data_IF_918316666681
#
_entry.id   IF_918316666681
#
_cell.length_a   1.000
_cell.length_b   1.000
_cell.length_c   1.000
_cell.angle_alpha   90.00
_cell.angle_beta   90.00
_cell.angle_gamma   90.00
#
_symmetry.space_group_name_H-M   'P 1'
#
loop_
_entity.id
_entity.type
_entity.pdbx_description
1 polymer ?
#
# COMPACT_ATOMS: atom_id res chain seq x y z
N UNK A 1 5.88 -22.48 -2.74
CA UNK A 1 4.81 -23.48 -2.07
C UNK A 1 3.84 -23.59 -1.48
N UNK A 2 3.16 -23.45 -1.48
CA UNK A 2 1.49 -23.36 -0.97
C UNK A 2 0.43 -24.37 -2.16
N UNK A 3 0.63 -25.63 -2.26
CA UNK A 3 -0.46 -25.99 -2.63
C UNK A 3 -0.75 -27.42 -1.60
N UNK A 4 -2.03 -27.22 -1.38
CA UNK A 4 -3.40 -27.99 -0.60
C UNK A 4 -3.79 -28.69 -1.83
N UNK A 5 -3.38 -30.49 -1.91
CA UNK A 5 -4.26 -31.29 -2.59
C UNK A 5 -3.89 -32.68 -1.81
N UNK A 6 -5.46 -33.08 -1.03
CA UNK A 6 -5.65 -34.25 -1.10
C UNK A 6 -4.83 -35.96 -1.24
N UNK A 7 -4.31 -36.07 -0.23
CA UNK A 7 -3.64 -37.36 0.04
C UNK A 7 -4.98 -38.32 0.27
N UNK A 8 -5.74 -38.87 -0.54
CA UNK A 8 -6.76 -40.02 -0.14
C UNK A 8 -5.96 -41.20 -1.39
N UNK A 9 -5.57 -42.19 -0.63
CA UNK A 9 -4.38 -43.20 -1.52
C UNK A 9 -5.39 -44.15 -0.85
N UNK A 10 -6.29 -45.21 -1.05
CA UNK A 10 -6.76 -46.25 -1.42
C UNK A 10 -6.25 -47.46 -1.90
N UNK A 11 -5.03 -48.38 -1.44
CA UNK A 11 -5.04 -49.73 -2.20
C UNK A 11 -4.19 -50.38 -1.00
N UNK A 12 -4.96 -51.50 -0.75
CA UNK A 12 -4.88 -52.82 0.06
C UNK A 12 -3.69 -53.64 -0.36
N UNK A 13 -2.63 -53.99 -0.17
CA UNK A 13 -1.55 -55.24 -0.05
C UNK A 13 -0.37 -55.37 1.33
N UNK A 14 -0.91 -56.46 1.87
CA UNK A 14 0.25 -57.66 1.79
C UNK A 14 0.86 -56.93 3.61
N UNK A 15 0.57 -57.97 4.66
CA UNK A 15 1.30 -57.80 5.95
C UNK A 15 2.46 -58.36 5.47
N UNK A 16 3.77 -57.32 6.11
CA UNK A 16 4.81 -58.03 6.34
C UNK A 16 4.80 -57.15 7.72
N UNK A 17 5.25 -57.98 8.97
CA UNK A 17 5.34 -57.06 10.26
C UNK A 17 6.69 -56.39 10.39
N UNK A 18 7.24 -55.40 9.81
CA UNK A 18 7.85 -54.22 10.04
C UNK A 18 7.18 -53.28 11.13
N UNK A 19 7.69 -53.90 12.37
CA UNK A 19 7.87 -52.36 13.30
C UNK A 19 8.19 -51.65 12.53
N UNK A 20 7.89 -50.52 11.53
CA UNK A 20 7.81 -49.52 11.32
C UNK A 20 7.85 -48.49 12.51
N UNK A 21 9.43 -48.07 12.64
CA UNK A 21 9.78 -47.01 14.25
C UNK A 21 9.42 -45.99 13.35
N UNK A 22 8.08 -45.57 14.16
CA UNK A 22 7.73 -44.36 13.42
C UNK A 22 8.10 -43.84 14.73
N UNK A 23 8.66 -42.48 13.93
CA UNK A 23 9.62 -41.10 14.90
C UNK A 23 8.31 -40.13 15.49
N UNK A 24 6.66 -40.81 15.11
CA UNK A 24 6.12 -40.01 15.58
C UNK A 24 5.44 -40.56 17.09
N UNK A 25 6.32 -41.89 17.51
CA UNK A 25 5.63 -42.27 18.72
C UNK A 25 6.96 -42.04 19.87
N UNK A 26 8.40 -41.28 19.54
CA UNK A 26 9.39 -40.83 20.23
C UNK A 26 8.83 -39.46 21.39
N UNK A 27 8.91 -39.40 22.44
CA UNK A 27 8.71 -38.21 23.80
C UNK A 27 9.19 -36.72 22.09
N UNK A 28 8.69 -35.81 22.89
CA UNK A 28 8.37 -34.81 22.30
C UNK A 28 9.73 -34.09 22.74
N UNK A 29 10.74 -34.05 23.51
CA UNK A 29 11.93 -33.70 24.24
C UNK A 29 13.38 -34.14 23.66
N UNK A 30 12.73 -35.27 23.06
CA UNK A 30 13.66 -36.47 21.97
C UNK A 30 13.53 -36.05 20.18
N UNK A 31 12.20 -35.65 20.27
CA UNK A 31 12.30 -34.82 18.38
C UNK A 31 12.87 -33.62 18.67
N UNK A 32 12.71 -32.99 19.81
CA UNK A 32 13.14 -31.82 19.48
C UNK A 32 14.48 -31.80 19.73
N UNK A 33 15.33 -32.81 20.84
CA UNK A 33 16.84 -32.98 20.55
C UNK A 33 17.37 -33.18 18.88
N UNK A 34 16.28 -34.44 18.64
CA UNK A 34 16.61 -34.18 17.18
C UNK A 34 16.38 -33.11 16.00
N UNK A 35 15.54 -32.60 16.29
CA UNK A 35 15.38 -31.26 15.21
C UNK A 35 16.30 -30.18 15.35
N UNK A 36 16.56 -30.35 16.37
CA UNK A 36 18.07 -28.91 17.02
C UNK A 36 19.16 -29.49 16.16
N UNK A 37 19.44 -30.33 15.83
CA UNK A 37 20.37 -30.91 14.84
C UNK A 37 20.22 -31.04 13.31
N UNK A 38 18.85 -30.44 12.89
CA UNK A 38 18.79 -30.40 11.59
C UNK A 38 18.86 -28.95 11.16
N UNK A 39 18.73 -28.64 10.09
CA UNK A 39 18.61 -27.32 9.14
C UNK A 39 17.31 -26.74 8.79
N UNK A 40 17.37 -25.74 8.78
CA UNK A 40 16.19 -24.56 8.49
C UNK A 40 15.54 -25.32 7.59
N UNK A 41 16.27 -25.81 6.04
CA UNK A 41 15.12 -26.09 5.17
C UNK A 41 14.69 -27.90 5.57
N UNK A 42 15.28 -28.53 5.86
CA UNK A 42 15.18 -30.19 6.37
C UNK A 42 13.64 -29.98 7.53
N UNK A 43 14.13 -28.75 8.16
CA UNK A 43 12.85 -27.95 9.40
C UNK A 43 11.71 -27.84 8.85
N UNK A 44 11.63 -27.24 7.35
CA UNK A 44 10.11 -26.58 7.10
C UNK A 44 9.97 -27.66 6.34
N UNK A 45 10.65 -28.56 5.38
CA UNK A 45 9.99 -30.04 5.16
C UNK A 45 9.68 -31.09 6.26
N UNK A 46 9.55 -31.24 7.65
CA UNK A 46 9.53 -32.03 8.74
C UNK A 46 8.11 -31.29 9.14
N UNK A 47 7.72 -29.88 8.82
CA UNK A 47 6.67 -29.32 9.67
C UNK A 47 5.58 -29.45 8.46
N UNK A 48 5.50 -30.10 6.95
CA UNK A 48 4.78 -31.14 6.13
C UNK A 48 4.24 -32.52 6.24
N UNK A 49 4.78 -32.62 7.61
CA UNK A 49 4.95 -34.81 7.53
C UNK A 49 3.56 -35.07 8.35
N UNK A 50 3.55 -34.11 9.44
CA UNK A 50 2.57 -34.08 10.43
C UNK A 50 2.39 -33.43 11.59
N UNK A 51 1.00 -33.02 12.05
CA UNK A 51 0.71 -31.92 12.92
C UNK A 51 1.83 -32.28 13.93
N UNK A 52 1.93 -32.83 14.89
CA UNK A 52 2.98 -33.37 16.03
C UNK A 52 4.04 -32.62 15.70
N UNK A 53 4.92 -32.94 14.36
CA UNK A 53 6.21 -32.23 14.30
C UNK A 53 5.78 -30.61 13.32
N UNK A 54 4.57 -30.26 12.97
CA UNK A 54 4.40 -28.68 12.44
C UNK A 54 4.42 -27.98 14.33
N UNK A 55 3.93 -28.74 15.10
CA UNK A 55 3.64 -27.95 16.29
C UNK A 55 4.75 -27.81 16.83
N UNK A 56 5.99 -28.86 17.05
CA UNK A 56 7.19 -28.84 17.36
C UNK A 56 8.12 -27.68 16.63
N UNK A 57 7.55 -27.64 15.40
CA UNK A 57 8.63 -26.83 14.90
C UNK A 57 8.54 -25.42 14.75
N UNK A 58 7.37 -25.19 15.09
CA UNK A 58 6.50 -23.47 14.73
C UNK A 58 6.03 -22.99 16.17
N UNK A 59 6.42 -24.05 17.72
CA UNK A 59 6.26 -23.48 19.00
C UNK A 59 7.27 -23.84 19.70
N UNK A 60 8.50 -24.53 19.32
CA UNK A 60 9.94 -24.76 19.87
C UNK A 60 10.62 -23.46 20.15
N UNK A 61 10.70 -22.94 21.29
CA UNK A 61 11.63 -21.75 21.29
C UNK A 61 12.88 -22.05 20.74
N UNK A 62 13.87 -23.27 21.18
CA UNK A 62 14.87 -23.79 20.76
C UNK A 62 15.08 -23.85 19.54
N UNK A 63 14.03 -23.78 18.58
CA UNK A 63 14.39 -24.00 16.90
C UNK A 63 14.31 -22.81 16.22
N UNK A 64 13.75 -21.50 17.21
CA UNK A 64 13.46 -20.41 16.30
C UNK A 64 14.76 -19.92 16.20
N UNK A 65 15.88 -19.55 16.69
CA UNK A 65 17.04 -19.15 16.33
C UNK A 65 17.45 -19.99 15.00
N UNK A 66 17.07 -21.26 14.43
CA UNK A 66 17.25 -21.72 13.03
C UNK A 66 16.71 -21.23 12.27
N UNK A 67 15.58 -19.79 12.03
CA UNK A 67 15.01 -19.41 10.98
C UNK A 67 15.27 -18.32 11.07
N UNK A 68 16.65 -17.94 10.45
CA UNK A 68 16.57 -16.22 10.29
C UNK A 68 15.59 -15.46 10.07
N UNK A 69 15.17 -14.28 10.51
CA UNK A 69 14.45 -12.88 10.16
C UNK A 69 14.21 -13.31 8.44
N UNK A 70 13.80 -13.18 7.90
CA UNK A 70 13.73 -12.76 6.53
C UNK A 70 13.53 -11.51 6.20
N UNK A 71 14.09 -10.48 6.20
CA UNK A 71 13.96 -8.85 5.92
C UNK A 71 13.24 -8.52 4.27
N UNK A 72 12.07 -8.43 4.34
CA UNK A 72 11.13 -8.00 3.26
C UNK A 72 11.80 -6.18 2.77
N UNK A 73 11.66 -5.74 1.68
CA UNK A 73 12.69 -4.53 1.25
C UNK A 73 10.76 -4.14 0.77
N UNK A 74 9.95 -4.88 0.54
CA UNK A 74 8.52 -4.39 0.48
C UNK A 74 7.43 -5.73 0.14
N UNK A 75 6.71 -5.90 0.91
CA UNK A 75 5.84 -6.52 1.23
C UNK A 75 4.69 -6.07 0.23
N UNK A 76 4.36 -7.08 -0.76
CA UNK A 76 3.05 -6.62 -1.57
C UNK A 76 2.22 -7.09 -1.41
N UNK A 77 1.12 -6.71 -1.33
CA UNK A 77 -0.38 -7.36 -1.39
C UNK A 77 -1.09 -6.76 -2.96
N UNK A 78 -1.49 -7.87 -3.76
CA UNK A 78 -1.95 -7.75 -5.02
C UNK A 78 -3.15 -9.13 -5.03
N UNK A 79 -3.98 -8.97 -6.08
CA UNK A 79 -4.86 -9.80 -6.59
C UNK A 79 -4.76 -10.17 -8.18
N UNK A 80 -4.46 -11.69 -8.39
CA UNK A 80 -4.50 -11.70 -9.90
C UNK A 80 -5.66 -11.58 -10.23
N UNK A 81 -5.78 -10.74 -11.10
CA UNK A 81 -7.21 -10.31 -11.93
C UNK A 81 -7.93 -11.48 -12.71
N UNK A 82 -7.39 -12.67 -13.34
CA UNK A 82 -7.97 -13.82 -14.20
C UNK A 82 -8.11 -14.67 -13.36
N UNK A 83 -7.46 -14.90 -12.18
CA UNK A 83 -7.78 -16.58 -11.13
C UNK A 83 -8.34 -15.49 -9.84
N UNK A 84 -8.55 -14.63 -9.29
CA UNK A 84 -8.59 -13.93 -8.89
C UNK A 84 -8.68 -14.74 -7.01
N UNK A 85 -7.08 -14.59 -7.36
CA UNK A 85 -6.52 -15.17 -6.14
C UNK A 85 -5.21 -14.30 -5.43
N UNK A 86 -5.73 -14.20 -4.16
CA UNK A 86 -4.73 -13.14 -3.38
C UNK A 86 -2.92 -13.78 -3.36
N UNK A 87 -2.32 -12.34 -3.15
CA UNK A 87 -1.21 -12.72 -3.47
C UNK A 87 -0.66 -11.87 -2.59
N UNK A 88 0.13 -12.45 -1.32
CA UNK A 88 1.21 -11.87 -0.78
C UNK A 88 2.52 -12.27 -0.87
N UNK A 89 3.42 -11.07 -2.14
CA UNK A 89 4.74 -11.54 -2.06
C UNK A 89 5.96 -10.69 -1.10
N UNK A 90 6.60 -11.20 -1.12
CA UNK A 90 8.18 -10.69 -0.80
C UNK A 90 9.01 -10.22 -1.59
N UNK A 91 9.76 -8.74 -1.83
CA UNK A 91 10.28 -8.42 -2.83
C UNK A 91 11.76 -8.09 -2.06
N UNK A 92 12.94 -8.71 -2.42
CA UNK A 92 14.18 -7.84 -2.10
C UNK A 92 14.83 -7.45 -3.23
N UNK A 93 15.19 -6.66 -2.71
CA UNK A 93 16.37 -6.10 -3.60
C UNK A 93 17.79 -6.57 -4.73
N UNK A 94 18.32 -7.50 -3.82
CA UNK A 94 19.42 -8.92 -3.81
C UNK A 94 19.08 -9.67 -4.66
N UNK A 95 17.93 -10.44 -4.29
CA UNK A 95 17.03 -11.72 -4.94
C UNK A 95 16.19 -11.56 -6.10
N UNK A 96 16.10 -12.39 -7.59
CA UNK A 96 15.21 -12.40 -7.99
C UNK A 96 14.40 -13.77 -8.30
N UNK A 97 14.15 -13.84 -6.92
CA UNK A 97 13.33 -15.08 -6.62
C UNK A 97 12.42 -14.61 -6.01
N UNK A 98 10.81 -14.61 -6.73
CA UNK A 98 9.45 -14.42 -6.30
C UNK A 98 9.31 -15.03 -5.55
N UNK A 99 9.05 -15.15 -4.22
CA UNK A 99 8.39 -15.84 -3.19
C UNK A 99 7.05 -15.25 -2.80
N UNK A 100 5.67 -15.83 -3.41
CA UNK A 100 4.19 -15.49 -2.97
C UNK A 100 3.86 -16.57 -2.34
N UNK A 101 2.91 -16.13 -1.43
CA UNK A 101 1.44 -16.96 -1.15
C UNK A 101 0.62 -16.52 -1.67
N UNK A 102 -0.68 -17.42 -2.07
CA UNK A 102 -1.65 -17.56 -2.96
C UNK A 102 -2.91 -17.96 -2.48
N UNK A 103 -3.80 -17.09 -1.74
CA UNK A 103 -4.98 -18.04 -1.57
C UNK A 103 -6.17 -16.75 -2.04
N UNK A 104 -7.26 -17.60 -1.46
CA UNK A 104 -8.78 -16.63 -1.92
C UNK A 104 -9.06 -16.59 -0.97
N UNK A 105 -10.41 -15.19 -1.06
CA UNK A 105 -10.92 -14.93 -0.34
C UNK A 105 -12.06 -16.13 0.85
N UNK A 106 -12.38 -17.26 0.46
CA UNK A 106 -12.70 -18.31 1.51
C UNK A 106 -11.52 -18.76 2.42
N UNK A 107 -10.28 -18.81 1.85
CA UNK A 107 -9.27 -18.91 2.84
C UNK A 107 -9.12 -18.03 3.77
N UNK A 108 -9.60 -16.66 3.98
CA UNK A 108 -9.46 -15.26 4.76
C UNK A 108 -10.63 -15.61 5.78
N UNK A 109 -12.02 -16.14 5.40
CA UNK A 109 -12.97 -16.18 5.90
C UNK A 109 -12.69 -17.53 6.95
N UNK A 110 -11.93 -18.52 6.35
CA UNK A 110 -11.48 -20.11 6.83
C UNK A 110 -10.14 -19.63 7.89
N UNK A 111 -9.94 -18.41 8.10
CA UNK A 111 -8.47 -17.89 8.52
C UNK A 111 -7.50 -18.63 8.83
N UNK A 112 -7.39 -18.81 7.51
CA UNK A 112 -5.85 -20.14 6.91
C UNK A 112 -4.70 -19.50 7.90
N UNK A 113 -4.01 -20.39 8.25
CA UNK A 113 -3.03 -20.11 9.10
C UNK A 113 -1.53 -19.44 8.43
N UNK A 114 -1.34 -18.32 8.35
CA UNK A 114 0.14 -18.39 7.68
C UNK A 114 0.93 -17.58 8.82
N UNK A 115 0.81 -18.34 10.10
CA UNK A 115 1.94 -17.46 11.19
C UNK A 115 3.21 -17.50 10.62
N UNK A 116 3.83 -19.08 10.53
CA UNK A 116 4.90 -19.57 10.57
C UNK A 116 5.77 -18.08 9.21
N UNK A 117 5.17 -17.83 8.79
CA UNK A 117 5.85 -17.41 7.53
C UNK A 117 5.73 -15.85 8.06
N UNK A 118 5.00 -15.74 8.77
CA UNK A 118 4.84 -13.64 9.10
C UNK A 118 5.53 -13.76 10.75
N UNK A 119 5.65 -15.03 11.56
CA UNK A 119 6.87 -14.14 12.54
C UNK A 119 8.43 -14.76 11.97
N UNK A 120 8.44 -14.69 10.99
CA UNK A 120 10.02 -14.76 10.18
C UNK A 120 10.52 -13.80 9.79
N UNK A 121 8.76 -12.84 8.64
CA UNK A 121 9.13 -11.66 7.84
C UNK A 121 9.58 -10.21 8.77
N UNK A 122 10.31 -9.76 8.35
CA UNK A 122 10.71 -8.19 8.61
C UNK A 122 10.24 -7.37 7.50
N UNK A 123 8.91 -6.59 7.95
CA UNK A 123 8.67 -5.75 6.56
C UNK A 123 8.84 -4.35 6.87
N UNK A 124 9.75 -3.87 6.12
CA UNK A 124 9.87 -2.13 5.76
C UNK A 124 8.76 -1.76 5.28
N UNK A 125 8.47 -1.90 4.20
CA UNK A 125 7.34 -1.23 3.37
C UNK A 125 6.24 -2.39 3.02
N UNK A 126 5.10 -1.69 2.76
CA UNK A 126 3.64 -2.69 3.05
C UNK A 126 2.78 -2.04 1.36
N UNK A 127 2.90 -2.63 0.17
CA UNK A 127 2.44 -2.03 -0.53
C UNK A 127 1.06 -2.93 -1.23
N UNK A 128 0.03 -2.14 -1.26
CA UNK A 128 -1.25 -2.70 -1.83
C UNK A 128 -1.31 -1.92 -3.49
N UNK A 129 -0.67 -2.94 -4.20
CA UNK A 129 -1.36 -2.93 -5.57
C UNK A 129 -2.00 -3.92 -6.54
N UNK A 130 -2.61 -2.73 -7.47
CA UNK A 130 -3.45 -3.66 -8.55
C UNK A 130 -4.48 -4.23 -7.91
N UNK A 131 -4.80 -3.07 -7.21
CA UNK A 131 -6.47 -3.94 -6.06
C UNK A 131 -7.67 -3.23 -6.99
N UNK A 132 -8.17 -4.18 -8.00
CA UNK A 132 -9.33 -3.57 -8.75
C UNK A 132 -10.68 -3.88 -8.34
N UNK A 133 -12.18 -3.36 -8.80
CA UNK A 133 -13.46 -3.79 -8.67
C UNK A 133 -13.35 -4.25 -6.84
N UNK A 134 -13.44 -3.09 -6.28
CA UNK A 134 -13.62 -3.19 -4.63
C UNK A 134 -12.77 -4.49 -3.88
N UNK A 135 -12.00 -5.48 -4.73
CA UNK A 135 -10.79 -5.98 -3.86
C UNK A 135 -10.20 -5.55 -2.79
N UNK A 136 -9.94 -4.32 -2.47
CA UNK A 136 -9.28 -3.87 -1.02
C UNK A 136 -10.19 -3.86 -0.19
N UNK A 137 -10.35 -5.12 0.41
CA UNK A 137 -11.98 -4.87 1.30
C UNK A 137 -10.93 -4.71 2.93
N UNK A 138 -12.49 -4.58 4.12
CA UNK A 138 -11.80 -5.09 5.65
C UNK A 138 -11.27 -6.23 5.87
N UNK A 139 -12.02 -7.28 5.03
CA UNK A 139 -11.81 -8.59 5.41
C UNK A 139 -10.19 -9.01 5.03
N UNK A 140 -9.61 -8.39 4.07
CA UNK A 140 -8.70 -8.48 3.60
C UNK A 140 -7.16 -8.00 4.57
N UNK A 141 -7.56 -6.64 5.08
CA UNK A 141 -6.96 -6.17 6.01
C UNK A 141 -7.07 -6.34 7.37
N UNK A 142 -7.98 -7.25 7.51
CA UNK A 142 -8.47 -7.81 9.18
C UNK A 142 -7.41 -9.03 8.88
N UNK A 143 -7.58 -9.83 8.03
CA UNK A 143 -6.93 -11.12 7.79
C UNK A 143 -4.66 -10.69 7.72
N UNK A 144 -4.98 -9.51 6.74
CA UNK A 144 -3.51 -9.27 6.85
C UNK A 144 -2.69 -8.72 8.43
N UNK A 145 -3.37 -8.20 9.22
CA UNK A 145 -3.78 -7.61 10.49
C UNK A 145 -3.01 -8.60 11.74
N UNK A 146 -4.14 -9.22 11.58
CA UNK A 146 -3.85 -10.62 12.41
C UNK A 146 -2.86 -11.83 12.06
N UNK A 147 -2.05 -11.37 10.99
CA UNK A 147 -0.90 -12.44 10.37
C UNK A 147 0.23 -11.30 10.91
N UNK A 148 0.51 -10.22 10.49
CA UNK A 148 1.36 -9.21 11.14
C UNK A 148 1.76 -8.89 12.51
N UNK A 149 0.51 -8.67 12.67
CA UNK A 149 1.07 -9.00 14.79
C UNK A 149 1.94 -10.32 15.03
N UNK A 150 1.97 -11.10 14.57
CA UNK A 150 2.45 -12.11 14.34
C UNK A 150 4.05 -11.83 14.23
N UNK A 151 4.40 -11.12 13.57
CA UNK A 151 6.24 -10.91 13.13
C UNK A 151 6.53 -9.78 14.20
N UNK A 152 7.49 -10.11 14.86
CA UNK A 152 8.37 -9.51 16.19
C UNK A 152 8.76 -8.50 15.54
N UNK A 153 9.32 -7.91 14.61
CA UNK A 153 10.16 -6.47 14.20
C UNK A 153 8.99 -6.04 12.74
N UNK A 154 8.00 -5.91 13.03
CA UNK A 154 6.73 -5.41 12.02
C UNK A 154 7.00 -3.64 12.41
N UNK A 155 7.99 -2.49 11.86
CA UNK A 155 8.04 -1.73 11.73
C UNK A 155 7.98 -0.81 10.71
N UNK A 156 7.40 -1.04 9.40
CA UNK A 156 7.08 -0.54 8.53
C UNK A 156 7.38 1.35 8.23
N UNK A 157 8.49 1.20 7.15
CA UNK A 157 8.60 2.94 7.29
C UNK A 157 7.74 3.62 6.01
N UNK A 158 6.90 2.92 5.49
CA UNK A 158 6.42 3.20 4.33
C UNK A 158 5.12 2.56 3.85
N UNK A 159 3.78 3.19 3.98
CA UNK A 159 2.43 2.17 3.28
C UNK A 159 2.07 3.28 1.92
N UNK A 160 1.97 2.30 1.01
CA UNK A 160 1.76 2.65 -0.37
C UNK A 160 0.43 2.06 -0.77
N UNK A 161 -0.86 2.46 -1.04
CA UNK A 161 -1.84 2.22 -1.82
C UNK A 161 -1.34 3.13 -3.87
N UNK A 162 -1.43 1.72 -4.76
CA UNK A 162 -1.63 2.22 -5.56
C UNK A 162 -1.98 1.03 -6.66
N UNK A 163 -2.98 2.03 -7.49
CA UNK A 163 -3.95 1.55 -8.54
C UNK A 163 -5.16 0.45 -7.48
N UNK A 164 -5.52 0.94 -6.45
CA UNK A 164 -6.44 0.79 -5.76
C UNK A 164 -7.70 1.08 -5.63
N UNK A 165 -8.87 0.26 -5.82
CA UNK A 165 -10.30 0.73 -5.87
C UNK A 165 -10.41 0.35 -3.90
N UNK A 166 -10.90 1.97 -3.65
CA UNK A 166 -11.31 1.85 -1.88
C UNK A 166 -13.07 1.55 -1.62
N UNK A 167 -13.44 1.35 -2.65
CA UNK A 167 -14.85 1.36 -2.21
C UNK A 167 -15.33 0.08 -1.67
N UNK A 168 -14.64 -0.26 -1.00
CA UNK A 168 -14.91 -1.36 -0.19
C UNK A 168 -13.85 -1.59 1.38
N UNK A 169 -13.23 -0.38 1.81
CA UNK A 169 -12.33 -0.20 2.58
C UNK A 169 -12.96 0.28 3.25
N UNK A 170 -13.37 0.26 4.70
CA UNK A 170 -13.77 1.37 5.51
C UNK A 170 -13.08 2.01 6.13
N UNK A 171 -13.13 3.09 6.37
CA UNK A 171 -12.37 4.37 7.43
C UNK A 171 -11.78 3.29 8.61
N UNK A 172 -12.77 2.90 9.28
CA UNK A 172 -12.52 2.18 10.36
C UNK A 172 -11.24 0.89 10.25
N UNK A 173 -11.87 0.44 8.93
CA UNK A 173 -10.06 -0.69 8.83
C UNK A 173 -9.04 0.11 7.75
N UNK A 174 -8.78 1.20 7.67
CA UNK A 174 -7.65 1.73 7.14
C UNK A 174 -6.65 2.37 8.57
N UNK A 175 -7.68 2.87 9.67
CA UNK A 175 -7.70 3.22 10.70
C UNK A 175 -6.26 2.19 11.84
N UNK A 176 -7.15 1.06 11.76
CA UNK A 176 -6.54 -0.20 12.02
C UNK A 176 -4.93 -0.23 11.44
N UNK A 177 -5.06 -0.45 10.19
CA UNK A 177 -3.94 -0.71 9.44
C UNK A 177 -2.90 0.67 9.69
N UNK A 178 -3.46 1.89 9.70
CA UNK A 178 -2.27 2.93 10.13
C UNK A 178 -2.23 2.99 12.00
N UNK A 179 -2.68 2.19 12.89
CA UNK A 179 -2.56 2.19 14.01
C UNK A 179 -0.87 1.27 13.81
N UNK A 180 -1.26 0.02 13.40
CA UNK A 180 -0.32 -0.62 13.52
C UNK A 180 1.38 -0.25 13.17
N UNK A 181 0.69 0.49 11.73
CA UNK A 181 2.20 0.95 11.22
C UNK A 181 2.72 2.40 11.35
N UNK A 182 1.93 3.54 12.10
CA UNK A 182 2.23 4.40 11.70
C UNK A 182 2.81 5.28 12.75
N UNK A 183 3.31 4.71 13.75
CA UNK A 183 4.06 5.31 14.42
C UNK A 183 5.53 5.21 14.17
N UNK A 184 5.81 4.31 12.98
CA UNK A 184 6.97 4.13 12.13
C UNK A 184 7.47 4.94 10.44
N UNK A 185 5.89 5.04 10.13
CA UNK A 185 6.15 5.54 8.60
C UNK A 185 6.72 7.13 8.68
N UNK A 186 8.04 6.82 7.57
CA UNK A 186 8.49 8.29 6.89
C UNK A 186 7.53 8.72 5.79
N UNK A 187 6.63 7.39 4.76
CA UNK A 187 5.90 7.92 3.85
C UNK A 187 5.07 7.56 3.62
N UNK A 188 4.26 7.83 3.42
CA UNK A 188 2.30 7.49 3.18
C UNK A 188 2.35 8.04 1.96
N UNK A 189 1.70 7.31 0.74
CA UNK A 189 1.31 7.44 -0.39
C UNK A 189 0.02 6.71 -0.86
N UNK A 190 -1.12 7.28 -1.77
CA UNK A 190 -1.88 7.01 -2.49
C UNK A 190 -2.00 7.56 -3.60
N UNK A 191 -1.63 6.37 -4.54
CA UNK A 191 -1.47 7.05 -6.08
C UNK A 191 -2.48 6.22 -7.17
N UNK A 192 -2.91 7.03 -7.63
CA UNK A 192 -3.81 6.53 -8.75
C UNK A 192 -4.73 5.33 -7.92
N UNK A 193 -5.54 6.30 -7.64
CA UNK A 193 -6.81 5.28 -6.31
C UNK A 193 -8.40 6.18 -7.06
N UNK A 194 -9.40 4.86 -6.99
CA UNK A 194 -10.75 5.17 -7.24
C UNK A 194 -11.43 5.17 -5.80
N UNK A 195 -12.59 5.42 -6.52
CA UNK A 195 -13.87 5.41 -5.09
C UNK A 195 -13.81 5.71 -3.84
N UNK A 196 -12.98 6.90 -3.95
CA UNK A 196 -12.45 7.54 -2.63
C UNK A 196 -13.11 7.84 -1.79
N UNK A 197 -13.81 7.82 -0.77
CA UNK A 197 -15.13 8.24 0.31
C UNK A 197 -14.21 9.30 0.96
N UNK A 198 -14.96 10.45 1.89
CA UNK A 198 -14.54 11.37 1.94
C UNK A 198 -14.28 11.29 3.73
N UNK A 199 -14.62 9.96 3.95
CA UNK A 199 -13.87 9.51 5.47
C UNK A 199 -12.62 8.82 5.68
N UNK A 200 -12.21 8.19 3.93
CA UNK A 200 -11.32 7.30 3.56
C UNK A 200 -9.94 7.59 4.39
N UNK A 201 -9.62 9.08 4.12
CA UNK A 201 -8.53 9.42 5.21
C UNK A 201 -8.70 10.88 5.98
N UNK A 202 -8.37 11.02 6.80
CA UNK A 202 -8.98 12.35 7.44
C UNK A 202 -8.01 12.45 8.93
N UNK A 203 -8.04 13.73 9.27
CA UNK A 203 -7.30 14.15 10.26
C UNK A 203 -6.95 13.21 11.52
N UNK A 204 -7.83 12.47 12.01
CA UNK A 204 -7.87 11.03 12.55
C UNK A 204 -6.71 10.15 12.45
N UNK A 205 -6.88 9.69 10.78
CA UNK A 205 -5.62 8.71 10.16
C UNK A 205 -4.34 9.41 10.25
N UNK A 206 -4.55 10.90 9.85
CA UNK A 206 -2.71 11.58 10.00
C UNK A 206 -2.38 11.50 11.59
N UNK A 207 -3.13 11.33 12.51
CA UNK A 207 -2.84 11.34 13.91
C UNK A 207 -2.08 10.88 14.00
N UNK A 208 -2.28 9.23 13.20
CA UNK A 208 -1.43 7.48 13.30
C UNK A 208 -0.11 7.71 13.38
N UNK A 209 0.33 8.88 12.73
CA UNK A 209 1.75 9.44 12.36
C UNK A 209 2.56 9.59 13.22
N UNK A 210 3.97 9.24 13.61
CA UNK A 210 4.89 10.05 14.12
C UNK A 210 5.25 11.00 13.15
N UNK A 211 4.63 12.73 13.38
CA UNK A 211 4.84 13.71 12.09
C UNK A 211 6.08 13.82 12.16
N UNK A 212 7.26 13.70 13.46
CA UNK A 212 8.30 14.11 13.64
C UNK A 212 9.24 13.43 12.56
N UNK A 213 9.18 12.33 12.38
CA UNK A 213 9.26 11.26 11.55
C UNK A 213 9.26 11.09 10.19
N UNK A 214 7.79 11.55 9.87
CA UNK A 214 7.55 11.81 8.44
C UNK A 214 7.92 12.88 7.43
N UNK A 215 8.63 12.01 6.34
CA UNK A 215 9.30 13.07 5.19
C UNK A 215 8.52 13.31 4.17
N UNK A 216 7.06 12.49 4.04
CA UNK A 216 6.11 12.53 2.94
C UNK A 216 5.07 11.94 3.03
N UNK A 217 3.91 12.94 2.91
CA UNK A 217 2.55 12.52 3.12
C UNK A 217 2.13 12.62 1.50
N UNK A 218 1.61 11.95 0.43
CA UNK A 218 1.55 12.09 -0.78
C UNK A 218 -0.28 11.18 -0.96
N UNK A 219 -1.00 11.76 -1.73
CA UNK A 219 -2.35 11.44 -2.01
C UNK A 219 -2.79 12.16 -3.27
N UNK A 220 -2.64 11.58 -4.56
CA UNK A 220 -2.57 11.65 -5.76
C UNK A 220 -3.25 11.32 -7.08
N UNK A 221 -3.46 11.70 -7.93
CA UNK A 221 -4.23 11.04 -9.11
C UNK A 221 -5.46 10.12 -8.10
N UNK A 222 -6.28 11.13 -7.23
CA UNK A 222 -7.81 10.43 -6.87
C UNK A 222 -8.75 10.33 -7.02
N UNK A 223 -9.50 9.37 -7.32
CA UNK A 223 -11.29 9.54 -8.26
C UNK A 223 -12.23 9.59 -7.26
N UNK A 224 -12.97 10.95 -6.38
CA UNK A 224 -13.67 11.10 -5.32
C UNK A 224 -14.98 9.57 -5.70
N UNK A 225 -15.40 9.29 -4.81
CA UNK A 225 -16.53 8.02 -5.29
C UNK A 225 -17.87 9.30 -5.05
N UNK A 226 -18.80 9.28 -6.08
CA UNK A 226 -19.91 10.02 -6.50
C UNK A 226 -20.72 10.97 -5.79
N UNK A 227 -20.84 10.61 -4.13
CA UNK A 227 -21.23 11.75 -3.34
C UNK A 227 -20.47 12.18 -2.58
N UNK A 228 -18.91 12.37 -2.66
CA UNK A 228 -18.34 12.99 -2.00
C UNK A 228 -17.16 13.75 -3.08
N UNK A 229 -17.00 14.79 -2.42
CA UNK A 229 -16.02 15.83 -3.27
C UNK A 229 -14.63 16.21 -3.17
N UNK A 230 -14.42 15.56 -1.79
CA UNK A 230 -13.39 15.82 -1.31
C UNK A 230 -12.85 15.56 -0.19
N UNK A 231 -11.88 14.85 0.56
CA UNK A 231 -11.20 13.84 1.52
C UNK A 231 -11.86 14.98 2.96
N UNK A 232 -12.12 14.66 3.46
CA UNK A 232 -12.23 15.32 4.90
C UNK A 232 -10.52 15.24 5.88
N UNK A 233 -9.93 15.78 5.52
CA UNK A 233 -8.57 16.49 5.75
C UNK A 233 -8.47 17.82 5.30
N UNK A 234 -8.45 18.28 6.59
CA UNK A 234 -8.61 19.69 7.19
C UNK A 234 -7.20 20.23 8.12
N UNK A 235 -7.32 21.54 7.62
CA UNK A 235 -6.45 22.44 8.32
C UNK A 235 -5.83 21.82 9.76
N UNK A 236 -6.65 21.36 10.53
CA UNK A 236 -5.97 20.38 11.85
C UNK A 236 -4.45 19.90 11.32
N UNK A 237 -4.11 19.00 10.68
CA UNK A 237 -3.16 18.25 9.44
C UNK A 237 -1.95 19.23 9.99
N UNK A 238 -2.44 20.63 9.61
CA UNK A 238 -1.31 21.69 9.60
C UNK A 238 -0.50 22.48 11.01
N UNK A 239 -1.78 21.96 11.68
CA UNK A 239 -1.30 22.84 12.86
C UNK A 239 -1.15 21.46 14.34
N UNK A 240 -1.15 20.12 13.76
CA UNK A 240 -0.30 18.94 14.29
C UNK A 240 1.38 18.90 13.88
N UNK A 241 1.19 19.49 12.05
CA UNK A 241 3.02 19.53 11.42
C UNK A 241 3.58 20.62 12.11
N UNK A 242 3.08 21.62 12.38
CA UNK A 242 3.45 22.43 13.19
C UNK A 242 3.83 22.40 14.41
N UNK A 243 2.95 21.70 15.51
CA UNK A 243 3.45 21.06 16.74
C UNK A 243 4.33 20.22 17.18
N UNK A 244 4.48 19.38 15.73
CA UNK A 244 5.53 18.27 15.78
C UNK A 244 7.23 19.45 15.41
N UNK A 245 7.16 20.39 14.44
CA UNK A 245 8.26 21.17 14.16
C UNK A 245 8.17 20.11 12.68
N UNK A 246 7.80 19.47 12.18
CA UNK A 246 7.23 19.45 11.06
C UNK A 246 7.40 19.74 9.64
N UNK A 247 7.81 19.39 8.22
CA UNK A 247 7.77 19.74 7.39
C UNK A 247 8.08 19.25 6.03
N UNK A 248 7.30 18.02 5.91
CA UNK A 248 7.35 16.72 4.91
C UNK A 248 6.70 17.32 3.84
N UNK A 249 7.24 16.38 2.66
CA UNK A 249 6.60 16.72 1.30
C UNK A 249 5.28 16.40 0.72
N UNK A 250 4.43 17.07 0.87
CA UNK A 250 2.78 17.13 0.90
C UNK A 250 2.77 17.24 -0.75
N UNK A 251 1.56 16.14 -0.86
CA UNK A 251 1.48 16.51 -2.26
C UNK A 251 -0.04 16.12 -1.99
N UNK A 252 -1.31 17.12 -2.04
CA UNK A 252 -2.29 16.30 -1.68
C UNK A 252 -3.50 16.69 -2.71
N UNK A 253 -4.50 15.73 -3.16
CA UNK A 253 -5.97 16.05 -4.21
C UNK A 253 -6.71 15.90 -3.44
N UNK A 254 -7.89 16.78 -3.82
CA UNK A 254 -9.16 16.82 -3.69
C UNK A 254 -9.17 17.03 -1.93
N UNK A 255 -8.69 17.54 -1.16
CA UNK A 255 -8.82 17.93 0.04
C UNK A 255 -9.67 18.97 0.69
N UNK A 256 -10.07 18.86 2.05
CA UNK A 256 -10.51 20.02 2.67
C UNK A 256 -9.93 21.17 3.62
N UNK A 257 -8.47 21.07 2.80
CA UNK A 257 -7.45 22.12 3.29
C UNK A 257 -7.81 23.87 2.85
N UNK A 258 -7.22 25.01 3.51
CA UNK A 258 -7.99 26.27 3.09
C UNK A 258 -6.86 27.20 3.06
N UNK A 259 -6.60 27.96 2.12
CA UNK A 259 -5.36 29.40 1.86
C UNK A 259 -5.20 29.76 3.65
N UNK A 260 -6.05 29.43 4.45
CA UNK A 260 -5.79 29.97 6.20
C UNK A 260 -4.69 29.34 6.08
N UNK A 261 -5.11 28.06 6.56
CA UNK A 261 -4.49 26.93 7.12
C UNK A 261 -2.88 26.73 6.46
N UNK A 262 -2.99 26.90 5.44
CA UNK A 262 -1.54 26.77 4.55
C UNK A 262 -0.71 28.15 4.40
N UNK A 263 -1.22 28.90 5.18
CA UNK A 263 -0.63 30.34 5.00
C UNK A 263 -0.03 30.52 6.97
N UNK A 264 -0.67 29.48 7.59
CA UNK A 264 -0.06 29.85 8.82
C UNK A 264 0.70 29.27 9.05
N UNK A 265 0.45 27.59 8.03
CA UNK A 265 1.89 26.58 8.37
C UNK A 265 3.16 27.22 7.77
N UNK A 266 3.36 27.84 6.69
CA UNK A 266 4.31 28.70 5.72
C UNK A 266 4.90 29.69 6.80
N UNK A 267 4.44 30.56 7.60
CA UNK A 267 4.58 31.37 8.22
C UNK A 267 5.57 30.81 9.14
N UNK A 268 5.15 29.92 9.86
CA UNK A 268 5.85 28.67 10.40
C UNK A 268 6.81 28.12 10.43
N UNK A 269 7.05 27.83 8.95
CA UNK A 269 7.96 27.43 8.39
C UNK A 269 9.40 28.04 8.51
N UNK A 270 8.78 29.35 7.75
CA UNK A 270 9.66 30.54 7.92
C UNK A 270 10.22 31.02 8.69
N UNK A 271 9.75 30.94 10.37
CA UNK A 271 9.94 31.83 11.29
C UNK A 271 11.22 30.50 12.06
N UNK A 272 10.78 29.23 11.74
CA UNK A 272 11.84 27.80 12.51
C UNK A 272 12.80 27.93 11.37
N UNK A 273 12.88 28.15 9.89
CA UNK A 273 14.21 27.75 9.22
C UNK A 273 14.81 29.08 8.75
N UNK A 274 15.76 28.93 9.63
CA UNK A 274 17.12 30.09 9.29
C UNK A 274 17.34 30.32 7.75
N UNK A 275 17.50 31.24 6.91
CA UNK A 275 17.86 31.59 5.71
C UNK A 275 18.73 30.60 4.99
N UNK A 276 19.66 30.40 6.00
CA UNK A 276 21.22 29.20 5.14
C UNK A 276 21.15 27.78 5.54
N UNK A 277 19.67 27.41 6.04
CA UNK A 277 19.86 25.95 5.55
C UNK A 277 18.41 25.62 4.67
N UNK A 278 17.50 25.82 4.40
CA UNK A 278 16.50 25.70 3.32
C UNK A 278 16.49 23.55 3.00
N UNK A 279 15.73 23.49 3.76
CA UNK A 279 15.57 21.71 3.42
C UNK A 279 14.02 22.11 2.49
N UNK A 280 14.68 20.84 1.38
CA UNK A 280 13.43 21.03 0.33
C UNK A 280 11.81 20.78 1.18
N UNK A 281 11.65 22.07 0.92
CA UNK A 281 9.76 22.40 1.24
C UNK A 281 8.60 22.12 0.06
N UNK A 282 8.39 20.83 -0.63
CA UNK A 282 7.65 20.77 -1.71
C UNK A 282 6.36 20.64 -0.89
N UNK A 283 5.52 21.64 -1.85
CA UNK A 283 3.88 21.37 -1.35
C UNK A 283 2.90 21.46 -2.25
N UNK A 284 2.21 20.47 -3.15
CA UNK A 284 1.25 20.08 -3.95
C UNK A 284 -0.02 19.94 -3.36
N UNK A 285 -0.80 20.85 -4.20
CA UNK A 285 -2.29 20.76 -4.15
C UNK A 285 -3.29 20.73 -5.04
N UNK A 286 -3.83 19.77 -5.25
CA UNK A 286 -4.83 19.84 -6.20
C UNK A 286 -6.08 19.37 -6.12
N UNK A 287 -7.23 20.48 -7.12
CA UNK A 287 -8.75 20.34 -6.85
C UNK A 287 -8.97 20.82 -5.37
N UNK A 288 -7.98 21.23 -4.56
CA UNK A 288 -8.82 21.61 -3.00
C UNK A 288 -9.31 22.45 -2.88
N UNK A 289 -10.82 22.87 -2.39
CA UNK A 289 -11.71 24.41 -3.11
C UNK A 289 -11.19 25.31 -1.67
N UNK A 290 -11.08 25.07 -0.77
CA UNK A 290 -10.42 25.49 0.22
C UNK A 290 -9.27 26.59 -0.11
N UNK A 291 -8.23 26.18 -0.89
CA UNK A 291 -7.32 26.92 -1.06
C UNK A 291 -7.89 27.73 -2.51
N UNK A 292 -7.96 28.87 -2.34
CA UNK A 292 -8.09 29.99 -2.92
C UNK A 292 -6.89 30.91 -3.67
N UNK A 293 -6.51 30.41 -4.95
CA UNK A 293 -4.79 30.77 -5.44
C UNK A 293 -4.66 32.23 -5.31
N UNK A 294 -5.81 33.46 -5.86
CA UNK A 294 -5.41 35.26 -5.52
C UNK A 294 -5.19 35.28 -3.90
N UNK A 295 -5.48 35.01 -3.17
CA UNK A 295 -5.43 35.11 -1.65
C UNK A 295 -4.34 34.62 -1.33
N UNK A 296 -3.66 33.60 -1.83
CA UNK A 296 -2.52 33.02 -1.31
C UNK A 296 -1.30 33.27 -2.10
N UNK A 297 -1.35 33.61 -3.02
CA UNK A 297 -0.32 34.58 -4.71
C UNK A 297 0.17 36.08 -3.45
N UNK A 298 -1.09 36.68 -2.86
CA UNK A 298 -0.90 37.73 -2.44
C UNK A 298 0.10 37.49 -1.02
N UNK A 299 -0.15 36.86 -0.13
CA UNK A 299 0.09 35.91 1.17
C UNK A 299 1.70 35.67 0.64
N UNK A 300 2.10 34.91 0.10
CA UNK A 300 3.71 35.13 -0.58
C UNK A 300 4.44 36.05 -1.25
N UNK A 301 3.21 36.92 -1.43
CA UNK A 301 4.29 38.20 -1.86
C UNK A 301 4.40 39.56 -0.61
N UNK A 302 3.67 39.23 0.37
CA UNK A 302 3.55 40.05 1.50
C UNK A 302 5.04 39.18 2.69
N UNK A 303 5.54 37.67 2.22
CA UNK A 303 6.56 37.70 2.87
C UNK A 303 7.88 38.71 2.62
N UNK A 304 8.71 38.42 4.20
CA UNK A 304 10.05 39.35 4.22
C UNK A 304 10.99 39.49 3.31
N UNK A 305 11.37 40.67 2.43
CA UNK A 305 12.50 40.56 1.13
C UNK A 305 13.14 39.71 1.09
N UNK A 306 14.00 39.24 2.46
CA UNK A 306 14.83 38.00 2.18
C UNK A 306 14.67 36.62 1.54
N UNK A 307 13.16 36.87 1.58
CA UNK A 307 12.62 35.56 1.01
C UNK A 307 12.13 36.08 -0.48
N UNK A 308 11.79 37.14 -0.89
CA UNK A 308 11.87 38.07 -1.73
C UNK A 308 13.21 37.58 -2.99
N UNK A 309 14.10 38.01 -2.82
CA UNK A 309 15.18 37.81 -3.45
C UNK A 309 15.15 36.43 -4.17
N UNK A 310 14.96 35.27 -3.06
CA UNK A 310 14.73 33.86 -3.76
C UNK A 310 13.50 33.66 -4.87
N UNK A 311 12.26 34.91 -4.59
CA UNK A 311 11.16 34.31 -5.27
C UNK A 311 11.62 35.36 -6.74
N UNK A 312 12.01 36.24 -6.52
CA UNK A 312 12.60 37.03 -8.23
C UNK A 312 14.02 36.15 -8.84
N UNK A 313 14.43 35.19 -8.32
CA UNK A 313 14.85 34.28 -8.92
C UNK A 313 13.92 32.86 -9.50
N UNK A 314 13.42 32.94 -10.79
CA UNK A 314 12.36 31.87 -10.86
C UNK A 314 12.22 30.34 -10.61
N UNK A 315 13.80 30.33 -10.26
CA UNK A 315 13.82 28.72 -9.51
C UNK A 315 13.58 28.11 -8.41
N UNK A 316 12.96 28.89 -7.56
CA UNK A 316 12.71 28.95 -6.19
C UNK A 316 11.66 29.15 -5.92
N UNK A 317 10.52 29.57 -6.44
CA UNK A 317 9.17 29.23 -6.47
C UNK A 317 8.41 29.19 -7.75
N UNK A 318 8.25 28.08 -8.50
CA UNK A 318 7.61 27.72 -9.14
C UNK A 318 5.81 27.50 -9.07
N UNK A 319 5.19 28.34 -8.68
CA UNK A 319 4.07 28.71 -9.07
C UNK A 319 3.38 27.90 -10.26
N UNK A 320 3.24 26.57 -10.80
CA UNK A 320 2.30 26.15 -12.09
C UNK A 320 1.62 25.88 -11.66
N UNK A 321 0.77 26.96 -13.04
CA UNK A 321 -1.02 27.46 -12.56
C UNK A 321 -1.80 26.50 -13.81
N UNK A 322 -1.51 25.15 -13.58
CA UNK A 322 -1.81 23.95 -14.41
C UNK A 322 -3.23 23.34 -14.00
N UNK A 323 -4.19 23.47 -14.03
CA UNK A 323 -5.47 22.65 -14.03
C UNK A 323 -5.55 22.90 -13.00
N UNK A 324 -6.48 23.38 -11.62
CA UNK A 324 -6.65 24.05 -10.26
C UNK A 324 -5.70 22.77 -9.29
N UNK A 325 -4.21 22.91 -10.22
CA UNK A 325 -3.09 22.55 -9.08
C UNK A 325 -2.25 23.77 -8.77
N UNK A 326 -1.85 23.69 -7.81
CA UNK A 326 -0.72 24.30 -6.85
C UNK A 326 0.60 24.35 -6.25
N UNK A 327 1.51 24.45 -6.32
CA UNK A 327 2.76 24.05 -6.34
C UNK A 327 3.79 24.91 -5.64
N UNK A 328 4.51 25.07 -4.59
CA UNK A 328 5.53 25.56 -3.57
C UNK A 328 6.78 24.68 -3.47
N UNK A 329 7.68 25.05 -3.84
CA UNK A 329 8.86 24.03 -4.29
C UNK A 329 10.30 24.76 -3.98
N UNK A 330 10.39 24.93 -2.60
CA UNK A 330 11.55 25.53 -1.98
C UNK A 330 12.77 24.41 -2.38
N UNK A 331 13.64 24.39 -3.52
CA UNK A 331 14.60 23.46 -3.70
C UNK A 331 15.66 24.25 -3.88
N UNK A 332 16.68 23.88 -3.37
CA UNK A 332 18.13 23.74 -4.27
C UNK A 332 18.48 22.49 -5.25
N UNK A 333 18.45 23.24 -6.25
CA UNK A 333 18.80 22.24 -7.74
C UNK A 333 18.14 20.66 -7.41
N UNK A 334 17.13 20.17 -7.28
CA UNK A 334 17.21 19.04 -7.92
C UNK A 334 15.59 19.10 -8.85
N UNK A 335 15.89 18.32 -10.14
CA UNK A 335 14.73 17.68 -10.84
C UNK A 335 13.34 17.42 -10.04
N UNK A 336 12.29 18.47 -10.78
CA UNK A 336 10.90 17.82 -10.57
C UNK A 336 10.22 17.01 -11.46
N UNK A 337 10.00 15.41 -10.99
CA UNK A 337 9.18 14.22 -11.87
C UNK A 337 7.79 15.13 -11.78
N UNK A 338 7.22 15.40 -13.07
CA UNK A 338 5.98 15.18 -13.45
C UNK A 338 5.15 14.07 -13.20
N UNK A 339 4.57 13.81 -11.94
CA UNK A 339 3.56 12.52 -12.42
C UNK A 339 2.57 12.94 -13.19
N UNK A 340 2.14 12.75 -14.14
CA UNK A 340 1.25 12.81 -14.97
C UNK A 340 -0.20 12.05 -14.70
N UNK A 341 -1.15 12.26 -14.90
CA UNK A 341 -2.37 11.30 -14.11
C UNK A 341 -2.54 11.01 -15.89
N UNK A 342 -3.23 9.65 -15.68
CA UNK A 342 -3.96 9.29 -17.54
C UNK A 342 -5.36 9.75 -17.29
N UNK A 343 -5.34 10.40 -18.26
CA UNK A 343 -6.54 11.28 -18.77
C UNK A 343 -8.13 10.30 -18.14
N UNK A 344 -8.81 10.49 -17.46
CA UNK A 344 -10.06 9.98 -17.06
C UNK A 344 -11.01 10.56 -18.39
N UNK A 345 -10.73 9.95 -19.64
CA UNK A 345 -12.06 9.73 -20.47
C UNK A 345 -13.63 9.34 -20.31
N UNK A 346 -14.24 10.52 -19.26
CA UNK A 346 -15.85 10.38 -19.22
C UNK A 346 -16.97 10.61 -20.33
N UNK A 347 -17.42 9.89 -20.91
CA UNK A 347 -18.81 10.22 -22.28
C UNK A 347 -19.71 9.23 -21.90
N UNK A 348 -20.69 9.14 -21.22
CA UNK A 348 -22.02 8.51 -21.47
C UNK A 348 -22.82 9.35 -22.52
N UNK A 349 -23.55 8.73 -22.73
CA UNK A 349 -24.74 9.50 -23.71
C UNK A 349 -24.75 10.29 -25.14
N UNK A 350 -24.89 9.61 -25.91
CA UNK A 350 -26.14 9.99 -26.75
C UNK A 350 -26.48 8.84 -28.14
N UNK A 351 -27.55 8.03 -27.55
CA UNK A 351 -27.73 7.37 -28.58
C UNK A 351 -28.64 8.04 -29.83
N UNK A 352 -28.71 7.17 -30.64
CA UNK A 352 -29.87 7.60 -32.12
C UNK A 352 -29.88 8.65 -33.14
N UNK A 353 -28.92 8.34 -34.03
CA UNK A 353 -29.12 8.94 -35.21
C UNK A 353 -28.51 8.71 -36.13
N UNK A 354 -29.02 8.00 -37.79
CA UNK A 354 -28.44 7.95 -38.79
C UNK A 354 -28.07 6.35 -39.41
N UNK A 355 -29.30 5.32 -39.64
CA UNK A 355 -29.60 4.58 -40.47
C UNK A 355 -28.52 5.25 -41.42
N UNK A 356 -28.35 4.22 -42.43
CA UNK A 356 -28.03 4.15 -44.05
C UNK A 356 -26.31 4.50 -44.12
N UNK A 357 -25.36 3.70 -44.00
CA UNK A 357 -25.03 3.12 -45.61
C UNK A 357 -24.01 1.82 -45.06
N UNK A 358 -23.92 0.95 -46.36
CA UNK A 358 -23.12 -0.35 -46.10
C UNK A 358 -23.74 -1.46 -45.38
N UNK A 359 -24.89 -1.56 -46.33
CA UNK A 359 -25.75 -2.91 -46.60
C UNK A 359 -25.31 -3.15 -47.98
N UNK A 360 -24.12 -3.12 -48.66
CA UNK A 360 -23.85 -3.64 -50.31
C UNK A 360 -22.29 -4.01 -50.52
N UNK A 361 -22.18 -5.12 -50.55
CA UNK A 361 -20.92 -5.92 -50.67
C UNK A 361 -20.38 -6.89 -49.58
N UNK A 362 -20.92 -8.28 -49.82
CA UNK A 362 -20.65 -9.42 -48.98
C UNK A 362 -21.71 -10.68 -48.94
N UNK A 363 -22.49 -9.93 -49.58
CA UNK A 363 -23.99 -11.25 -49.92
C UNK A 363 -23.86 -11.54 -51.01
N UNK A 364 -22.06 -12.13 -51.68
CA UNK A 364 -21.78 -13.15 -53.06
C UNK A 364 -21.82 -14.29 -51.97
N UNK A 365 -22.74 -14.96 -51.73
CA UNK A 365 -23.22 -16.42 -51.28
C UNK A 365 -22.90 -17.12 -52.19
N UNK A 366 -22.25 -18.67 -52.36
CA UNK A 366 -22.91 -19.79 -53.05
C UNK A 366 -22.34 -19.38 -54.81
N UNK A 367 -21.29 -20.06 -55.23
CA UNK A 367 -20.91 -21.29 -56.18
C UNK A 367 -19.92 -22.22 -55.92
N UNK A 368 -19.23 -23.11 -55.09
CA UNK A 368 -18.78 -23.86 -55.33
C UNK A 368 -18.30 -24.76 -54.14
N UNK A 369 -19.77 -25.75 -53.97
CA UNK A 369 -19.27 -27.12 -53.53
C UNK A 369 -19.67 -27.60 -54.72
N UNK A 370 -18.62 -28.59 -54.86
CA UNK A 370 -18.60 -29.78 -56.01
C UNK A 370 -16.60 -30.02 -55.69
N UNK A 371 -16.41 -31.38 -55.74
CA UNK A 371 -15.54 -32.10 -55.89
C UNK A 371 -13.97 -31.70 -55.04
#
# INVERSE_FOLDING_TARGET
MACINDCSASTSSTATSSMSRNLATLPAEVLLNIFDQLDSNTLCGLRKTNRRFNSIVDYSPELKPKFEPRTSDRFVVTIDPATKLYKFHSVTYRNTGEKALTFTAQDMLDKHDFSFVFRQLKVRRIIFEHMHNGTLTDLLINFLLDHVELSPEFNPIAVTFRECDMLNLSSDAMLRLLRLSGKNLVQFTMNNVANVRSDTFTNEHAAQFDLKKMNSLTITCISMAAEHKYLSLTDELFVQLHQANSFPVLQLHSCGLTTVGLSLFFDSWVKTHNTESFSNLVCTFKDCPGIVQNELSRICHDWPLEFSTFVEREEFLSVSHAMNTFTVNFAGEHTSVENTCPASSTSDDDADSKKEEQNEIKKSEELATTQ
#
